data_IF_961884881307
#
_entry.id   IF_961884881307
#
_cell.length_a   1.000
_cell.length_b   1.000
_cell.length_c   1.000
_cell.angle_alpha   90.00
_cell.angle_beta   90.00
_cell.angle_gamma   90.00
#
_symmetry.space_group_name_H-M   'P 1'
#
loop_
_entity.id
_entity.type
_entity.pdbx_description
1 polymer ?
#
# COMPACT_ATOMS: atom_id res chain seq x y z
N UNK A 1 -13.84 10.48 27.24
CA UNK A 1 -14.84 10.95 27.02
C UNK A 1 -15.79 10.03 26.58
N UNK A 2 -15.73 8.50 25.94
CA UNK A 2 -16.51 8.01 25.94
C UNK A 2 -17.03 7.19 26.47
N UNK A 3 -16.65 6.73 27.74
CA UNK A 3 -17.55 6.87 28.95
C UNK A 3 -19.19 8.02 29.51
N UNK A 4 -17.90 9.30 29.49
CA UNK A 4 -19.36 10.14 30.21
C UNK A 4 -20.13 10.04 29.23
N UNK A 5 -19.95 10.15 27.93
CA UNK A 5 -20.68 10.10 26.55
C UNK A 5 -22.16 8.75 27.06
N UNK A 6 -21.29 7.79 27.11
CA UNK A 6 -22.26 6.76 27.37
C UNK A 6 -23.08 6.60 28.62
N UNK A 7 -22.59 7.24 29.92
CA UNK A 7 -23.42 7.37 30.92
C UNK A 7 -24.52 8.70 31.09
N UNK A 8 -23.91 9.77 30.27
CA UNK A 8 -24.66 10.75 30.21
C UNK A 8 -25.91 10.41 28.96
N UNK A 9 -25.54 9.72 27.82
CA UNK A 9 -27.05 8.80 26.69
C UNK A 9 -27.69 7.70 27.59
N UNK A 10 -27.18 6.83 28.61
CA UNK A 10 -27.92 5.86 29.40
C UNK A 10 -28.91 6.33 30.29
N UNK A 11 -28.87 7.61 30.77
CA UNK A 11 -29.88 8.36 31.29
C UNK A 11 -30.94 9.72 30.60
N UNK A 12 -30.72 9.33 29.46
CA UNK A 12 -31.48 10.45 28.62
C UNK A 12 -31.21 11.68 28.77
N UNK A 13 -29.83 12.03 29.38
CA UNK A 13 -29.75 13.70 29.69
C UNK A 13 -29.32 14.11 28.61
N UNK A 14 -29.18 15.59 28.77
CA UNK A 14 -28.76 16.61 27.87
C UNK A 14 -27.27 16.68 28.30
N UNK A 15 -26.56 17.23 27.64
CA UNK A 15 -24.87 17.23 27.49
C UNK A 15 -24.47 19.04 28.27
N UNK A 16 -24.80 18.92 29.38
CA UNK A 16 -24.65 19.98 30.71
C UNK A 16 -23.96 19.99 31.51
N UNK A 17 -23.82 21.21 32.10
CA UNK A 17 -23.01 20.99 33.61
C UNK A 17 -23.74 20.30 34.43
N UNK A 18 -25.01 20.47 34.82
CA UNK A 18 -26.08 19.72 35.35
C UNK A 18 -25.79 18.43 35.42
N UNK A 19 -25.77 17.65 34.03
CA UNK A 19 -25.96 16.76 33.84
C UNK A 19 -24.41 15.36 34.25
N UNK A 20 -23.62 16.47 33.81
CA UNK A 20 -21.87 15.95 34.09
C UNK A 20 -21.84 16.02 35.75
N UNK A 21 -22.41 16.42 36.62
CA UNK A 21 -22.90 17.02 37.90
C UNK A 21 -23.52 15.21 38.53
N UNK A 22 -25.00 14.79 37.91
CA UNK A 22 -25.32 14.08 38.36
C UNK A 22 -24.91 12.48 37.83
N UNK A 23 -23.74 12.78 36.83
CA UNK A 23 -23.36 11.38 36.27
C UNK A 23 -21.37 10.98 36.85
N UNK A 24 -21.39 12.07 37.47
CA UNK A 24 -20.05 12.21 38.42
C UNK A 24 -20.28 10.79 39.19
N UNK A 25 -20.98 10.58 40.38
CA UNK A 25 -20.83 9.47 40.87
C UNK A 25 -20.40 8.18 39.82
N UNK A 26 -21.57 7.88 39.25
CA UNK A 26 -21.61 6.69 38.41
C UNK A 26 -19.89 6.34 37.76
N UNK A 27 -19.31 7.64 37.06
CA UNK A 27 -18.06 7.76 36.50
C UNK A 27 -17.37 7.55 37.08
N UNK A 28 -16.84 7.56 38.42
CA UNK A 28 -16.08 7.39 39.16
C UNK A 28 -16.67 5.90 40.48
N UNK A 29 -17.56 5.25 40.17
CA UNK A 29 -17.37 3.95 40.28
C UNK A 29 -16.92 2.64 39.62
N UNK A 30 -17.12 3.26 38.27
CA UNK A 30 -16.50 2.63 37.13
C UNK A 30 -15.04 2.89 36.74
N UNK A 31 -14.59 4.08 37.50
CA UNK A 31 -13.01 3.91 38.00
C UNK A 31 -12.22 2.93 38.73
N UNK A 32 -13.02 3.22 39.91
CA UNK A 32 -12.63 2.20 41.23
C UNK A 32 -12.32 1.12 40.66
N UNK A 33 -13.58 0.71 40.20
CA UNK A 33 -13.66 -0.87 39.68
C UNK A 33 -12.42 -1.27 38.55
N UNK A 34 -11.99 -0.28 37.58
CA UNK A 34 -11.48 -0.40 36.64
C UNK A 34 -9.84 -0.36 37.59
N UNK A 35 -9.77 0.20 38.43
CA UNK A 35 -8.29 0.42 39.36
C UNK A 35 -7.85 -1.26 39.94
N UNK A 36 -8.79 -1.71 40.14
CA UNK A 36 -8.80 -3.10 40.87
C UNK A 36 -8.02 -4.09 39.63
N UNK A 37 -8.32 -3.42 38.31
CA UNK A 37 -7.54 -4.36 37.44
C UNK A 37 -6.54 -3.72 36.59
N UNK A 38 -6.58 -2.77 35.81
CA UNK A 38 -5.32 -2.27 35.57
C UNK A 38 -4.69 -0.90 35.98
N UNK A 39 -3.99 -0.63 37.21
CA UNK A 39 -3.54 0.96 37.60
C UNK A 39 -2.87 1.74 36.71
N UNK A 40 -2.52 1.04 35.58
CA UNK A 40 -1.39 1.59 34.67
C UNK A 40 -2.11 2.30 33.45
N UNK A 41 -3.31 2.33 33.48
CA UNK A 41 -3.82 2.94 31.91
C UNK A 41 -4.85 3.94 32.99
N UNK A 42 -5.28 4.36 34.04
CA UNK A 42 -6.21 5.52 34.17
C UNK A 42 -5.50 6.78 34.70
N UNK A 43 -4.05 7.37 34.19
CA UNK A 43 -4.12 8.63 34.30
C UNK A 43 -4.66 9.91 33.89
N UNK A 44 -4.97 9.31 32.51
CA UNK A 44 -6.40 9.74 31.62
C UNK A 44 -7.66 10.09 32.33
N UNK A 45 -7.94 9.05 32.96
CA UNK A 45 -9.37 9.23 33.49
C UNK A 45 -9.64 9.90 34.73
N UNK A 46 -7.95 10.01 35.72
CA UNK A 46 -8.31 10.61 36.78
C UNK A 46 -8.20 12.58 36.60
N UNK A 47 -7.85 12.75 35.56
CA UNK A 47 -8.14 14.12 35.09
C UNK A 47 -9.22 14.68 34.92
N UNK A 48 -10.28 13.72 34.23
CA UNK A 48 -11.82 13.85 34.16
C UNK A 48 -12.56 14.11 35.62
N UNK A 49 -11.81 12.72 36.09
CA UNK A 49 -12.34 12.85 37.83
C UNK A 49 -12.23 14.04 38.54
N UNK A 50 -11.06 14.06 38.41
CA UNK A 50 -10.76 15.81 38.94
C UNK A 50 -11.74 16.73 38.36
N UNK A 51 -11.93 16.79 37.33
CA UNK A 51 -12.42 18.25 36.39
C UNK A 51 -14.67 17.34 37.25
N UNK A 52 -14.96 16.54 37.36
CA UNK A 52 -16.35 16.26 37.74
C UNK A 52 -16.78 16.17 38.83
N UNK A 53 -15.77 16.38 39.83
CA UNK A 53 -15.59 16.40 40.97
C UNK A 53 -15.76 18.01 41.59
N UNK A 54 -14.67 18.70 41.26
CA UNK A 54 -14.66 20.18 41.00
C UNK A 54 -16.22 20.78 40.49
N UNK A 55 -16.91 20.40 39.13
CA UNK A 55 -18.13 20.81 38.99
C UNK A 55 -19.06 20.72 39.94
N UNK A 56 -18.93 19.13 40.35
CA UNK A 56 -20.14 18.81 41.54
C UNK A 56 -20.06 19.26 42.60
N UNK A 57 -18.84 20.08 42.95
CA UNK A 57 -18.68 20.59 44.60
C UNK A 57 -19.25 21.75 44.14
N UNK A 58 -18.61 22.78 43.22
CA UNK A 58 -19.31 24.07 42.40
C UNK A 58 -20.97 24.24 42.26
N UNK A 59 -21.42 23.29 42.04
CA UNK A 59 -22.50 23.15 41.96
C UNK A 59 -23.61 23.21 42.79
N UNK A 60 -22.96 22.30 44.05
CA UNK A 60 -23.38 22.21 45.36
C UNK A 60 -23.22 23.44 46.52
N UNK A 61 -22.29 24.51 46.21
CA UNK A 61 -22.15 25.40 47.07
C UNK A 61 -23.16 26.25 47.25
N UNK A 62 -23.75 26.66 48.06
CA UNK A 62 -24.50 28.30 48.00
C UNK A 62 -23.93 29.60 47.56
N UNK A 63 -22.42 29.52 47.93
CA UNK A 63 -22.15 30.62 47.09
C UNK A 63 -20.75 30.22 46.37
N UNK A 64 -20.61 30.57 45.14
CA UNK A 64 -19.30 29.79 44.24
C UNK A 64 -18.00 30.82 44.96
N UNK A 65 -16.89 30.80 44.84
CA UNK A 65 -15.87 31.44 45.35
C UNK A 65 -15.41 32.47 43.52
N UNK A 66 -15.11 33.28 43.64
CA UNK A 66 -15.07 34.43 42.43
C UNK A 66 -14.30 33.48 41.95
N UNK A 67 -14.33 33.08 40.48
CA UNK A 67 -13.22 32.28 39.32
C UNK A 67 -12.39 33.45 38.81
N UNK A 68 -11.52 33.72 38.35
CA UNK A 68 -10.79 34.69 37.76
C UNK A 68 -11.12 34.65 36.46
N UNK A 69 -11.40 36.09 35.81
CA UNK A 69 -11.83 36.33 34.94
C UNK A 69 -11.21 35.51 33.58
N UNK A 70 -10.10 35.32 33.61
CA UNK A 70 -9.20 34.77 32.70
C UNK A 70 -9.20 33.47 32.19
N UNK A 71 -9.78 32.45 33.33
CA UNK A 71 -9.70 30.80 33.33
C UNK A 71 -11.46 30.52 32.68
N UNK A 72 -11.42 30.07 31.37
CA UNK A 72 -12.36 29.20 31.06
C UNK A 72 -12.83 28.30 31.91
N UNK A 73 -14.37 28.38 32.31
CA UNK A 73 -15.42 27.46 33.28
C UNK A 73 -14.79 25.99 32.61
N UNK A 74 -14.56 25.10 34.16
CA UNK A 74 -13.94 23.78 33.74
C UNK A 74 -14.89 23.16 33.25
N UNK A 75 -16.40 23.37 33.51
CA UNK A 75 -17.55 22.79 33.63
C UNK A 75 -17.87 23.08 31.76
N UNK A 76 -17.68 24.39 31.22
CA UNK A 76 -18.20 24.67 30.07
C UNK A 76 -17.42 24.10 28.99
N UNK A 77 -15.69 24.33 29.89
CA UNK A 77 -14.53 23.45 28.48
C UNK A 77 -15.07 22.08 28.18
N UNK A 78 -15.72 21.38 29.16
CA UNK A 78 -15.97 19.74 29.55
C UNK A 78 -17.08 19.15 28.77
N UNK A 79 -18.16 20.06 28.45
CA UNK A 79 -19.51 20.22 28.16
C UNK A 79 -18.91 20.63 26.83
N UNK A 80 -17.99 21.46 25.66
CA UNK A 80 -17.74 21.75 25.00
C UNK A 80 -17.26 20.38 24.33
N UNK A 81 -16.34 20.09 24.92
CA UNK A 81 -15.57 18.84 24.60
C UNK A 81 -16.53 17.67 24.29
N UNK A 82 -16.93 17.22 25.10
CA UNK A 82 -18.35 16.40 24.68
C UNK A 82 -19.15 16.54 23.68
N UNK A 83 -19.34 17.61 23.67
CA UNK A 83 -20.50 18.00 22.36
C UNK A 83 -19.46 17.72 20.82
N UNK A 84 -18.24 18.46 20.61
CA UNK A 84 -17.76 18.05 19.70
C UNK A 84 -16.79 16.43 19.58
N UNK A 85 -16.64 15.63 20.66
CA UNK A 85 -16.68 14.50 20.91
C UNK A 85 -18.18 13.33 19.89
N UNK A 86 -18.82 13.81 20.60
CA UNK A 86 -20.34 12.83 19.93
C UNK A 86 -20.51 13.42 18.71
N UNK A 87 -20.02 14.63 17.99
CA UNK A 87 -20.24 14.81 16.37
C UNK A 87 -19.43 14.25 15.61
N UNK A 88 -18.15 14.19 16.28
CA UNK A 88 -16.74 13.16 15.61
C UNK A 88 -17.50 11.81 15.71
N UNK A 89 -17.85 10.84 17.07
CA UNK A 89 -18.31 9.42 17.15
C UNK A 89 -19.53 9.40 16.00
N UNK A 90 -20.97 10.06 15.84
CA UNK A 90 -21.66 9.93 14.99
C UNK A 90 -21.28 9.76 13.56
N UNK A 91 -20.04 11.02 13.19
CA UNK A 91 -19.76 11.18 12.22
C UNK A 91 -18.53 9.65 11.39
N UNK A 92 -18.07 9.24 12.36
CA UNK A 92 -17.58 7.93 12.38
C UNK A 92 -18.60 6.70 12.24
N UNK A 93 -19.76 7.04 13.02
CA UNK A 93 -20.32 5.43 12.70
C UNK A 93 -21.46 5.53 11.01
N UNK A 94 -21.73 6.97 10.72
CA UNK A 94 -21.79 7.34 9.29
C UNK A 94 -20.83 6.32 8.11
N UNK A 95 -19.66 7.64 8.59
CA UNK A 95 -18.42 6.34 7.74
C UNK A 95 -18.29 5.31 7.76
N UNK A 96 -18.69 4.36 8.81
CA UNK A 96 -18.66 2.50 8.67
C UNK A 96 -19.43 1.88 8.41
N UNK A 97 -20.95 2.89 8.69
CA UNK A 97 -22.46 1.94 7.80
C UNK A 97 -21.87 2.33 6.01
N UNK A 98 -21.51 3.48 5.67
CA UNK A 98 -21.36 3.42 4.40
C UNK A 98 -20.20 2.58 3.57
N UNK A 99 -19.14 2.54 4.79
CA UNK A 99 -18.32 1.11 4.82
C UNK A 99 -18.62 0.14 4.56
N UNK A 100 -19.23 -0.70 5.21
CA UNK A 100 -20.52 -1.85 5.16
C UNK A 100 -21.19 -1.99 4.18
N UNK A 101 -21.46 -0.94 3.73
CA UNK A 101 -22.40 -0.58 2.48
C UNK A 101 -22.13 -1.14 0.69
N UNK A 102 -20.79 -0.57 1.90
CA UNK A 102 -19.59 -1.00 0.29
C UNK A 102 -19.71 0.17 -1.04
N UNK A 103 -19.87 1.51 -0.07
CA UNK A 103 -20.54 2.59 -1.00
C UNK A 103 -18.81 2.75 -1.10
N UNK A 104 -18.26 2.07 -2.46
CA UNK A 104 -16.62 2.45 -2.67
C UNK A 104 -16.79 3.17 -4.00
N UNK A 105 -16.36 4.60 -3.58
CA UNK A 105 -15.86 5.13 -5.08
C UNK A 105 -14.68 4.70 -5.76
N UNK A 106 -15.02 3.85 -6.92
CA UNK A 106 -13.52 3.45 -7.95
C UNK A 106 -13.16 4.03 -8.44
N UNK A 107 -11.81 4.95 -8.42
CA UNK A 107 -11.03 5.90 -9.49
C UNK A 107 -11.14 4.83 -10.94
N UNK A 108 -11.95 5.29 -11.45
CA UNK A 108 -11.77 5.06 -13.00
C UNK A 108 -10.65 5.66 -13.66
N UNK A 109 -9.86 4.61 -13.71
CA UNK A 109 -8.32 5.02 -14.46
C UNK A 109 -8.34 4.52 -15.55
N UNK A 110 -9.21 5.54 -16.44
CA UNK A 110 -8.77 5.75 -17.47
C UNK A 110 -7.46 5.79 -18.22
N UNK A 111 -7.30 4.67 -19.53
CA UNK A 111 -5.87 4.75 -19.93
C UNK A 111 -5.27 5.77 -20.34
N UNK A 112 -4.70 6.31 -20.45
CA UNK A 112 -4.49 7.46 -21.43
C UNK A 112 -4.09 7.54 -22.96
N UNK A 113 -4.66 7.60 -23.55
CA UNK A 113 -5.04 7.74 -24.76
C UNK A 113 -3.87 7.43 -25.37
N UNK A 114 -4.08 6.79 -26.52
CA UNK A 114 -2.82 6.19 -27.47
C UNK A 114 -2.36 7.00 -28.23
N UNK A 115 -1.75 8.26 -28.39
CA UNK A 115 -1.64 8.76 -29.66
C UNK A 115 -0.78 7.72 -30.35
N UNK A 116 -0.99 7.08 -31.74
CA UNK A 116 -0.16 6.20 -32.22
C UNK A 116 0.81 7.29 -33.27
N UNK A 117 1.87 7.45 -32.44
CA UNK A 117 2.98 8.03 -33.56
C UNK A 117 3.56 7.23 -34.22
N UNK A 118 3.13 8.15 -35.47
CA UNK A 118 4.02 7.08 -36.69
C UNK A 118 5.41 7.94 -36.61
N UNK A 119 6.37 7.04 -36.61
CA UNK A 119 7.71 7.63 -36.52
C UNK A 119 7.97 7.73 -38.39
N UNK A 120 7.76 9.01 -38.73
CA UNK A 120 8.81 9.09 -39.96
C UNK A 120 10.31 9.02 -39.62
N UNK A 121 10.46 7.84 -40.65
CA UNK A 121 11.83 7.46 -40.66
C UNK A 121 12.35 7.59 -42.63
N UNK A 122 11.92 8.64 -43.35
CA UNK A 122 12.52 8.72 -44.05
C UNK A 122 13.70 9.92 -43.51
N UNK A 123 14.67 9.61 -44.68
CA UNK A 123 16.22 10.02 -44.22
C UNK A 123 17.04 9.53 -43.40
N UNK A 124 16.61 8.52 -42.43
CA UNK A 124 17.57 8.25 -41.78
C UNK A 124 17.89 6.94 -42.28
N UNK A 125 19.60 6.90 -42.30
CA UNK A 125 20.75 5.81 -43.19
C UNK A 125 21.32 5.21 -41.82
N UNK A 126 21.86 3.84 -42.50
CA UNK A 126 22.63 2.80 -41.19
C UNK A 126 23.50 3.66 -40.71
N UNK A 127 24.35 4.39 -41.03
CA UNK A 127 25.48 4.93 -40.35
C UNK A 127 24.48 5.91 -39.46
N UNK A 128 23.97 6.57 -39.56
CA UNK A 128 22.97 6.97 -38.54
C UNK A 128 22.27 6.47 -37.26
N UNK A 129 22.35 5.09 -37.66
CA UNK A 129 21.85 3.87 -36.68
C UNK A 129 23.38 3.39 -35.71
N UNK A 130 24.11 3.10 -37.12
CA UNK A 130 25.29 3.01 -36.12
C UNK A 130 25.99 3.94 -34.73
N UNK A 131 26.14 5.40 -35.43
CA UNK A 131 26.55 6.20 -34.49
C UNK A 131 25.43 6.43 -32.98
N UNK A 132 24.32 6.02 -33.37
CA UNK A 132 22.97 6.51 -31.84
C UNK A 132 23.63 4.83 -31.30
N UNK A 133 24.29 4.27 -31.42
CA UNK A 133 24.63 2.62 -30.74
C UNK A 133 25.75 3.30 -30.18
N UNK A 134 26.64 3.21 -30.76
CA UNK A 134 28.08 3.95 -30.29
C UNK A 134 28.45 4.96 -28.93
N UNK A 135 27.19 5.90 -29.21
CA UNK A 135 26.78 6.92 -27.87
C UNK A 135 26.16 6.10 -26.74
N UNK A 136 25.06 5.44 -27.15
CA UNK A 136 24.37 4.73 -26.28
C UNK A 136 25.43 4.07 -25.11
N UNK A 137 26.59 3.34 -25.73
CA UNK A 137 27.42 2.43 -25.19
C UNK A 137 28.38 2.94 -24.60
N UNK A 138 28.74 4.14 -24.99
CA UNK A 138 29.21 5.08 -24.16
C UNK A 138 29.06 5.81 -22.79
N UNK A 139 27.30 5.35 -22.74
CA UNK A 139 26.98 6.13 -21.36
C UNK A 139 27.46 4.85 -20.74
N UNK A 140 27.71 5.26 -19.19
CA UNK A 140 28.25 4.41 -18.42
C UNK A 140 27.22 4.16 -17.52
N UNK A 141 26.55 3.44 -17.38
CA UNK A 141 25.38 3.20 -16.09
C UNK A 141 26.22 3.79 -14.33
N UNK A 142 24.86 4.29 -13.92
CA UNK A 142 25.26 4.93 -12.62
C UNK A 142 25.34 3.24 -11.81
N UNK A 143 26.36 2.96 -11.24
CA UNK A 143 26.62 1.16 -10.32
C UNK A 143 25.50 1.76 -9.07
N UNK A 144 24.55 0.52 -9.08
CA UNK A 144 23.81 0.41 -7.85
C UNK A 144 24.70 0.46 -6.77
N UNK A 145 24.21 0.91 -5.31
CA UNK A 145 24.42 0.95 -4.15
C UNK A 145 24.55 -0.57 -3.78
N UNK A 146 25.65 -0.94 -2.95
CA UNK A 146 26.40 -1.94 -2.58
C UNK A 146 25.29 -2.53 -1.65
N UNK A 147 24.60 -3.50 -1.42
CA UNK A 147 23.92 -3.76 -0.69
C UNK A 147 24.36 -5.17 -0.08
N UNK A 148 24.58 -5.79 0.65
CA UNK A 148 25.28 -7.03 1.34
C UNK A 148 25.17 -8.11 0.63
N UNK A 149 26.20 -9.41 0.58
CA UNK A 149 25.85 -10.76 0.41
C UNK A 149 25.31 -11.03 -0.36
N UNK A 150 25.79 -12.07 -1.55
CA UNK A 150 25.26 -12.72 -2.68
C UNK A 150 26.30 -13.73 -3.39
N UNK A 151 26.11 -15.27 -2.70
CA UNK A 151 26.60 -16.08 -3.04
C UNK A 151 26.47 -16.15 -4.73
N UNK A 152 27.79 -16.31 -5.19
CA UNK A 152 27.88 -16.39 -7.07
C UNK A 152 27.26 -17.31 -6.96
N UNK A 153 25.68 -17.71 -7.45
CA UNK A 153 25.01 -18.98 -8.46
C UNK A 153 25.76 -19.09 -9.58
N UNK A 154 26.51 -19.57 -9.92
CA UNK A 154 26.64 -20.16 -11.43
C UNK A 154 26.17 -20.89 -12.38
N UNK A 155 25.22 -20.03 -13.09
CA UNK A 155 24.15 -20.82 -13.86
C UNK A 155 24.81 -20.97 -14.74
N UNK A 156 25.35 -21.85 -15.62
CA UNK A 156 25.32 -22.35 -16.85
C UNK A 156 24.45 -22.29 -18.26
N UNK A 157 25.42 -21.98 -19.40
CA UNK A 157 24.04 -21.74 -20.67
C UNK A 157 23.38 -23.18 -20.48
N UNK A 158 24.16 -24.40 -20.36
CA UNK A 158 23.44 -25.41 -20.50
C UNK A 158 22.05 -25.44 -19.92
N UNK A 159 22.21 -25.19 -18.35
CA UNK A 159 21.31 -24.77 -17.30
C UNK A 159 19.94 -24.26 -17.68
N UNK A 160 19.93 -23.54 -18.31
CA UNK A 160 19.33 -22.15 -18.60
C UNK A 160 18.85 -22.56 -20.15
N UNK A 161 19.11 -23.14 -21.04
CA UNK A 161 18.65 -23.89 -22.26
C UNK A 161 17.75 -25.34 -21.92
N UNK A 162 18.14 -25.81 -20.69
CA UNK A 162 16.88 -26.85 -20.46
C UNK A 162 15.71 -26.76 -19.52
N UNK A 163 16.11 -25.14 -19.02
CA UNK A 163 14.87 -24.53 -18.56
C UNK A 163 14.12 -24.28 -19.08
N UNK A 164 14.21 -23.45 -20.18
CA UNK A 164 13.96 -22.67 -21.52
C UNK A 164 12.89 -24.09 -22.30
N UNK A 165 13.39 -25.20 -22.69
CA UNK A 165 12.96 -26.34 -23.02
C UNK A 165 11.68 -26.85 -22.38
N UNK A 166 11.81 -26.98 -21.15
CA UNK A 166 11.28 -27.42 -20.13
C UNK A 166 9.74 -26.71 -20.45
N UNK A 167 9.92 -25.28 -20.19
CA UNK A 167 9.12 -24.10 -20.13
C UNK A 167 8.25 -24.48 -21.72
N UNK A 168 8.69 -24.38 -22.75
CA UNK A 168 8.09 -24.28 -23.91
C UNK A 168 7.39 -25.96 -24.11
N UNK A 169 7.87 -26.97 -23.66
CA UNK A 169 7.75 -28.01 -24.07
C UNK A 169 5.97 -28.07 -22.95
N UNK A 170 6.15 -27.41 -21.71
CA UNK A 170 4.58 -27.26 -20.94
C UNK A 170 3.61 -26.27 -21.45
N UNK A 171 3.94 -25.10 -22.23
CA UNK A 171 3.19 -24.02 -22.31
C UNK A 171 3.11 -23.46 -23.50
N UNK A 172 4.04 -24.20 -24.48
CA UNK A 172 4.29 -23.89 -26.07
C UNK A 172 5.25 -22.78 -26.44
N UNK A 173 4.58 -21.96 -25.63
CA UNK A 173 5.64 -20.80 -25.80
C UNK A 173 6.16 -19.31 -24.92
N UNK A 174 6.75 -19.01 -24.55
CA UNK A 174 7.40 -18.56 -23.50
C UNK A 174 8.11 -16.87 -23.88
N UNK A 175 7.76 -15.79 -23.17
CA UNK A 175 8.13 -14.18 -23.63
C UNK A 175 10.02 -14.67 -22.85
N UNK A 176 10.44 -13.95 -23.59
CA UNK A 176 12.10 -13.60 -23.18
C UNK A 176 12.09 -12.64 -22.15
N UNK A 177 11.17 -11.11 -22.21
CA UNK A 177 11.26 -10.51 -20.59
C UNK A 177 10.21 -11.41 -20.04
N UNK A 178 9.80 -12.13 -19.34
CA UNK A 178 9.30 -13.06 -18.35
C UNK A 178 10.37 -14.12 -18.31
N UNK A 179 11.32 -14.23 -19.05
CA UNK A 179 12.48 -15.23 -18.70
C UNK A 179 13.99 -14.55 -17.82
N UNK A 180 13.67 -13.37 -18.42
CA UNK A 180 14.74 -12.25 -17.82
C UNK A 180 14.23 -11.69 -16.36
N UNK A 181 12.95 -11.95 -16.12
CA UNK A 181 12.45 -11.30 -15.21
C UNK A 181 12.91 -12.23 -13.63
N UNK A 182 12.89 -12.90 -14.34
CA UNK A 182 13.51 -14.29 -13.30
C UNK A 182 15.01 -14.24 -12.84
N UNK A 183 15.66 -13.46 -13.41
CA UNK A 183 16.75 -12.93 -13.31
C UNK A 183 17.88 -12.23 -11.98
N UNK A 184 19.00 -13.14 -11.25
CA UNK A 184 19.05 -11.83 -10.23
C UNK A 184 19.89 -11.64 -10.41
N UNK A 185 21.08 -11.67 -11.26
CA UNK A 185 22.04 -10.50 -11.67
C UNK A 185 22.40 -10.58 -13.42
N UNK A 186 23.29 -9.34 -13.75
CA UNK A 186 23.84 -9.29 -15.02
C UNK A 186 24.24 -10.79 -15.76
N UNK A 187 25.03 -11.32 -14.71
CA UNK A 187 25.36 -12.54 -15.38
C UNK A 187 24.38 -13.79 -15.97
N UNK A 188 23.75 -13.43 -15.00
CA UNK A 188 22.28 -14.07 -15.49
C UNK A 188 21.20 -13.88 -16.54
N UNK A 189 21.56 -12.43 -17.20
CA UNK A 189 20.87 -11.62 -18.20
C UNK A 189 21.28 -12.63 -19.34
N UNK A 190 22.91 -12.26 -19.16
CA UNK A 190 24.18 -12.62 -20.28
C UNK A 190 23.80 -14.11 -20.48
N UNK A 191 23.75 -15.00 -19.48
CA UNK A 191 23.48 -16.80 -20.16
C UNK A 191 21.92 -16.91 -20.49
N UNK A 192 21.25 -15.81 -20.34
CA UNK A 192 19.78 -16.17 -20.13
C UNK A 192 19.43 -15.71 -21.94
N UNK A 193 20.08 -14.53 -22.28
CA UNK A 193 20.51 -14.36 -23.61
C UNK A 193 21.07 -14.91 -24.57
N UNK A 194 22.05 -15.66 -24.10
CA UNK A 194 23.19 -16.74 -25.03
C UNK A 194 22.11 -17.98 -25.09
N UNK A 195 22.08 -18.43 -24.18
CA UNK A 195 20.66 -19.70 -24.38
C UNK A 195 19.70 -19.65 -25.02
N UNK A 196 19.55 -18.49 -25.57
CA UNK A 196 18.17 -18.44 -25.81
C UNK A 196 19.26 -18.15 -27.51
N UNK A 197 20.17 -17.33 -28.07
CA UNK A 197 20.52 -17.68 -28.97
C UNK A 197 21.24 -19.01 -29.13
N UNK A 198 21.24 -20.02 -28.52
CA UNK A 198 22.38 -21.06 -29.51
C UNK A 198 21.24 -21.94 -29.02
N UNK A 199 19.89 -21.60 -28.87
CA UNK A 199 18.47 -22.57 -29.38
C UNK A 199 17.97 -22.01 -30.23
N UNK A 200 18.24 -20.73 -30.86
CA UNK A 200 18.29 -20.82 -32.31
C UNK A 200 19.22 -20.74 -33.57
N UNK A 201 20.08 -21.00 -33.00
CA UNK A 201 21.63 -21.27 -33.71
C UNK A 201 21.37 -22.98 -34.19
N UNK A 202 20.87 -23.59 -33.34
CA UNK A 202 20.23 -25.39 -33.15
C UNK A 202 18.80 -25.30 -34.21
N UNK A 203 18.33 -24.34 -34.51
CA UNK A 203 16.83 -24.32 -35.04
C UNK A 203 15.85 -25.02 -34.27
N UNK A 204 16.21 -24.97 -32.31
CA UNK A 204 14.97 -25.50 -32.04
C UNK A 204 13.85 -24.85 -31.72
N UNK A 205 14.06 -23.54 -31.56
CA UNK A 205 12.83 -22.54 -31.37
C UNK A 205 12.78 -21.53 -32.44
N UNK A 206 11.67 -21.03 -32.64
CA UNK A 206 11.34 -19.32 -33.21
C UNK A 206 11.32 -18.66 -32.32
N UNK A 207 11.80 -17.40 -32.97
CA UNK A 207 11.80 -15.94 -31.73
C UNK A 207 10.93 -14.88 -32.44
N UNK A 208 9.85 -14.52 -32.44
CA UNK A 208 9.10 -13.38 -33.42
C UNK A 208 8.98 -12.41 -31.77
N UNK A 209 9.31 -10.74 -32.65
CA UNK A 209 9.10 -10.01 -32.45
C UNK A 209 8.47 -8.90 -32.99
N UNK A 210 6.93 -8.15 -32.27
CA UNK A 210 6.17 -7.60 -33.27
C UNK A 210 6.32 -6.25 -33.67
N UNK A 211 7.10 -6.06 -32.87
CA UNK A 211 7.89 -4.03 -32.93
C UNK A 211 9.02 -4.19 -32.46
N UNK A 212 9.90 -2.66 -32.84
CA UNK A 212 11.27 -2.97 -32.24
C UNK A 212 10.94 -2.63 -30.61
N UNK A 213 11.69 -2.98 -30.02
CA UNK A 213 11.88 -3.52 -28.63
C UNK A 213 10.49 -3.39 -28.13
N UNK A 214 9.65 -4.26 -28.46
CA UNK A 214 8.73 -5.21 -28.21
C UNK A 214 8.90 -6.57 -27.26
N UNK A 215 7.95 -6.86 -26.76
CA UNK A 215 7.82 -8.62 -26.30
C UNK A 215 8.70 -9.39 -27.40
N UNK A 216 9.72 -10.37 -27.24
CA UNK A 216 10.26 -11.75 -27.87
C UNK A 216 9.32 -12.56 -27.05
N UNK A 217 9.18 -13.41 -28.15
CA UNK A 217 8.09 -14.79 -27.85
C UNK A 217 8.80 -15.76 -28.31
N UNK A 218 9.03 -16.26 -27.83
CA UNK A 218 9.98 -17.55 -27.88
C UNK A 218 8.79 -19.02 -27.61
N UNK A 219 9.31 -19.75 -29.16
CA UNK A 219 7.96 -20.95 -29.41
C UNK A 219 8.85 -22.04 -29.71
N UNK A 220 8.61 -23.32 -29.16
CA UNK A 220 9.27 -24.32 -29.97
C UNK A 220 9.37 -24.99 -31.36
N UNK A 221 9.86 -24.72 -32.00
CA UNK A 221 9.88 -25.22 -33.16
C UNK A 221 8.97 -26.86 -33.64
N UNK A 222 7.70 -27.08 -34.06
CA UNK A 222 6.98 -28.06 -34.28
C UNK A 222 7.67 -28.85 -35.44
N UNK A 223 8.55 -29.86 -34.38
CA UNK A 223 9.09 -31.39 -35.74
C UNK A 223 8.47 -31.35 -36.66
N UNK A 224 7.75 -30.91 -37.94
CA UNK A 224 7.04 -31.79 -38.61
C UNK A 224 7.67 -33.39 -39.17
N UNK A 225 7.05 -34.25 -38.37
CA UNK A 225 7.11 -35.68 -38.66
C UNK A 225 6.52 -36.03 -40.06
N UNK A 226 7.49 -36.08 -41.32
CA UNK A 226 7.57 -36.67 -41.93
C UNK A 226 6.14 -36.75 -42.81
N UNK A 227 6.38 -37.99 -44.47
CA UNK A 227 7.21 -38.67 -44.94
C UNK A 227 8.29 -38.06 -46.72
N UNK A 228 8.96 -38.84 -47.17
CA UNK A 228 9.40 -39.20 -48.44
C UNK A 228 9.38 -40.74 -48.73
N UNK A 229 9.31 -41.03 -49.91
CA UNK A 229 9.05 -40.76 -51.13
C UNK A 229 7.55 -41.23 -51.93
N UNK A 230 7.04 -41.16 -53.17
CA UNK A 230 6.86 -42.04 -54.06
C UNK A 230 8.06 -41.73 -55.08
#
# INVERSE_FOLDING_TARGET
MDLLLQLIEKRELDITKVSLAQVTDQYLEHITRLQELEAAALADFLVIAAKLLLIKSQMLLPQPPPIEEEEEDVGDGLVRQLIEYKKFKEAAQELRQREEMGLRAYVRVAPPPRLERTLDLEGITLDDLLEAVQQALAVTPLAPPVSNMVTPITITIADKIGQIEATLRRRGRVSFNRLLARAASRVEIIVAFLAVLELIKRQRVDVRQERAFGEIIITAKSQISNPKPQ
#
